data_IF_930769052275
#
_entry.id   IF_930769052275
#
_cell.length_a   1.000
_cell.length_b   1.000
_cell.length_c   1.000
_cell.angle_alpha   90.00
_cell.angle_beta   90.00
_cell.angle_gamma   90.00
#
_symmetry.space_group_name_H-M   'P 1'
#
loop_
_entity.id
_entity.type
_entity.pdbx_description
1 polymer ?
#
# COMPACT_ATOMS: atom_id res chain seq x y z
N UNK A 1 -14.66 -7.12 -23.51
CA UNK A 1 -14.70 -6.53 -22.00
C UNK A 1 -13.65 -5.65 -21.93
N UNK A 2 -14.36 -4.31 -21.16
CA UNK A 2 -13.72 -2.76 -21.15
C UNK A 2 -13.11 -2.71 -19.76
N UNK A 3 -11.98 -2.92 -19.32
CA UNK A 3 -11.56 -2.81 -17.92
C UNK A 3 -11.69 -1.27 -17.76
N UNK A 4 -12.35 -0.73 -17.34
CA UNK A 4 -12.36 0.44 -16.74
C UNK A 4 -11.48 0.95 -15.38
N UNK A 5 -10.30 0.10 -14.96
CA UNK A 5 -9.58 1.13 -13.81
C UNK A 5 -10.24 1.91 -13.32
N UNK A 6 -10.60 1.97 -12.23
CA UNK A 6 -11.24 2.96 -11.09
C UNK A 6 -10.38 3.92 -11.01
N UNK A 7 -10.77 5.38 -11.64
CA UNK A 7 -10.77 6.65 -11.41
C UNK A 7 -9.53 6.69 -9.51
N UNK A 8 -10.37 6.13 -8.70
CA UNK A 8 -9.98 5.55 -7.67
C UNK A 8 -8.38 4.79 -7.39
N UNK A 9 -8.43 3.76 -7.51
CA UNK A 9 -7.09 3.00 -7.90
C UNK A 9 -6.46 3.51 -8.54
N UNK A 10 -6.58 4.48 -9.33
CA UNK A 10 -5.06 5.33 -9.87
C UNK A 10 -5.05 6.52 -8.90
N UNK A 11 -5.99 7.40 -8.34
CA UNK A 11 -5.46 8.20 -7.17
C UNK A 11 -4.89 7.23 -5.58
N UNK A 12 -5.51 6.36 -5.22
CA UNK A 12 -4.51 5.45 -3.88
C UNK A 12 -3.41 5.51 -4.21
N UNK A 13 -3.14 4.94 -5.61
CA UNK A 13 -1.47 4.96 -6.18
C UNK A 13 -0.53 6.44 -5.96
N UNK A 14 -1.41 7.48 -6.11
CA UNK A 14 -0.79 8.52 -6.27
C UNK A 14 -0.51 8.94 -4.83
N UNK A 15 -1.66 8.63 -3.68
CA UNK A 15 -0.78 9.07 -2.84
C UNK A 15 0.16 8.59 -1.59
N UNK A 16 0.47 7.67 -2.02
CA UNK A 16 1.37 6.11 -1.70
C UNK A 16 2.65 6.65 -2.19
N UNK A 17 2.59 7.00 -3.74
CA UNK A 17 3.76 7.36 -4.69
C UNK A 17 4.27 8.56 -3.42
N UNK A 18 3.96 9.42 -3.31
CA UNK A 18 4.22 10.65 -2.57
C UNK A 18 4.38 10.50 -1.06
N UNK A 19 4.13 9.57 -0.44
CA UNK A 19 4.23 9.14 0.81
C UNK A 19 5.63 8.73 0.66
N UNK A 20 5.80 7.55 -0.04
CA UNK A 20 7.31 6.90 -0.46
C UNK A 20 8.42 8.28 -0.90
N UNK A 21 7.95 8.92 -2.38
CA UNK A 21 9.13 9.86 -2.29
C UNK A 21 9.49 10.99 -1.09
N UNK A 22 8.72 11.03 -0.08
CA UNK A 22 9.10 11.72 1.09
C UNK A 22 9.77 10.49 2.03
N UNK A 23 9.04 9.98 2.10
CA UNK A 23 9.95 9.00 2.89
C UNK A 23 11.62 8.61 2.15
N UNK A 24 11.82 8.82 0.89
CA UNK A 24 13.21 8.93 0.49
C UNK A 24 13.56 9.82 0.55
N UNK A 25 13.12 10.74 0.17
CA UNK A 25 13.74 12.38 0.76
C UNK A 25 14.17 12.30 2.92
N UNK A 26 13.46 11.80 3.18
CA UNK A 26 14.27 11.97 4.62
C UNK A 26 15.27 10.91 4.77
N UNK A 27 15.09 9.63 4.04
CA UNK A 27 15.91 8.87 4.39
C UNK A 27 17.40 9.61 3.89
N UNK A 28 17.31 9.96 2.37
CA UNK A 28 18.26 10.68 2.33
C UNK A 28 19.14 11.74 3.14
N UNK A 29 18.54 12.26 3.72
CA UNK A 29 18.87 13.40 4.65
C UNK A 29 19.64 13.01 5.92
N UNK A 30 19.26 11.53 6.07
CA UNK A 30 20.20 10.75 7.02
C UNK A 30 18.87 10.52 8.17
N UNK A 31 17.68 11.36 8.17
CA UNK A 31 16.48 10.99 8.73
C UNK A 31 15.91 9.46 8.69
N UNK A 32 14.85 9.27 9.87
CA UNK A 32 14.34 7.85 9.71
C UNK A 32 12.82 8.52 9.69
N UNK A 33 12.01 8.18 8.64
CA UNK A 33 10.70 8.53 8.10
C UNK A 33 10.07 7.68 9.10
N UNK A 34 8.13 7.68 9.18
CA UNK A 34 7.85 7.32 9.46
C UNK A 34 7.44 5.53 9.01
N UNK A 35 7.06 4.52 9.25
CA UNK A 35 6.66 3.11 8.89
C UNK A 35 5.94 3.46 7.51
N UNK A 36 4.89 4.01 7.70
CA UNK A 36 4.07 4.55 6.64
C UNK A 36 4.80 4.80 5.38
N UNK A 37 5.72 5.56 5.44
CA UNK A 37 6.41 6.54 4.33
C UNK A 37 7.60 5.51 3.77
N UNK A 38 8.07 4.58 4.62
CA UNK A 38 9.25 3.62 4.54
C UNK A 38 8.71 2.75 3.19
N UNK A 39 9.06 2.40 2.30
CA UNK A 39 8.46 1.91 1.44
C UNK A 39 8.51 0.45 1.48
N UNK A 40 9.81 -0.03 2.07
CA UNK A 40 10.62 -1.22 2.69
C UNK A 40 10.01 -2.26 3.48
N UNK A 41 8.95 -1.46 4.48
CA UNK A 41 8.41 -1.78 5.91
C UNK A 41 7.15 -1.53 5.91
N UNK A 42 6.69 -0.56 4.86
CA UNK A 42 5.08 -0.54 4.92
C UNK A 42 4.23 -2.02 4.31
N UNK A 43 3.08 -1.97 4.76
CA UNK A 43 1.98 -3.23 4.72
C UNK A 43 1.08 -2.11 4.61
N UNK A 44 0.84 -2.19 2.99
CA UNK A 44 -0.05 -1.06 2.51
C UNK A 44 -1.82 -1.43 3.10
N UNK A 45 -2.12 -3.05 3.39
CA UNK A 45 -3.25 -3.20 3.29
C UNK A 45 -3.45 -2.95 4.86
N UNK A 46 -2.65 -3.16 5.79
CA UNK A 46 -2.91 -2.98 6.74
C UNK A 46 -2.96 -1.65 7.33
N UNK A 47 -2.55 -0.74 6.48
CA UNK A 47 -2.10 0.49 6.63
C UNK A 47 -3.79 1.29 6.43
N UNK A 48 -3.98 0.95 5.56
CA UNK A 48 -5.73 1.23 4.59
C UNK A 48 -7.29 0.64 6.03
N UNK A 49 -6.73 -0.67 6.18
CA UNK A 49 -7.74 -1.36 6.80
C UNK A 49 -7.34 -0.09 8.51
N UNK A 50 -6.59 0.43 8.92
CA UNK A 50 -6.06 1.01 10.00
C UNK A 50 -6.51 2.75 9.99
N UNK A 51 -6.20 3.07 8.90
CA UNK A 51 -6.84 4.05 8.13
C UNK A 51 -8.45 4.71 8.57
N UNK A 52 -8.98 3.47 7.98
CA UNK A 52 -10.40 3.14 7.22
C UNK A 52 -11.48 2.96 9.00
N UNK A 53 -10.48 2.07 9.52
CA UNK A 53 -11.23 2.10 10.98
C UNK A 53 -11.35 3.28 11.87
N UNK A 54 -10.00 3.64 12.09
CA UNK A 54 -10.01 4.81 13.24
C UNK A 54 -10.56 6.50 12.57
N UNK A 55 -10.38 6.67 11.49
CA UNK A 55 -10.92 7.66 11.17
C UNK A 55 -11.75 7.50 10.40
N UNK A 56 -12.41 7.00 9.28
CA UNK A 56 -13.43 6.54 8.44
C UNK A 56 -14.14 6.56 9.27
N UNK A 57 -14.73 5.02 9.49
CA UNK A 57 -15.80 4.90 10.48
C UNK A 57 -16.48 5.66 11.39
N UNK A 58 -15.11 6.36 12.50
CA UNK A 58 -15.84 7.09 13.79
C UNK A 58 -16.63 9.08 12.97
N UNK A 59 -15.76 9.33 11.77
CA UNK A 59 -16.23 9.96 10.92
C UNK A 59 -17.76 9.91 10.22
N UNK A 60 -17.79 8.52 9.56
CA UNK A 60 -19.07 8.65 8.85
C UNK A 60 -20.61 8.19 10.02
N UNK A 61 -20.29 7.47 10.79
CA UNK A 61 -20.97 7.38 12.14
C UNK A 61 -21.57 8.79 12.87
N UNK A 62 -21.03 9.56 13.26
CA UNK A 62 -21.12 10.88 13.17
C UNK A 62 -21.96 11.43 12.12
N UNK A 63 -21.53 11.80 10.47
CA UNK A 63 -21.99 11.87 9.47
C UNK A 63 -23.32 11.53 9.68
N UNK A 64 -23.64 10.34 9.47
CA UNK A 64 -25.12 9.57 9.63
C UNK A 64 -25.91 10.07 10.79
N UNK A 65 -25.58 10.31 11.61
CA UNK A 65 -26.82 10.72 12.62
C UNK A 65 -26.63 12.17 12.45
N UNK A 66 -26.02 12.98 11.93
CA UNK A 66 -26.78 14.33 11.44
C UNK A 66 -27.06 14.65 9.86
N UNK A 67 -26.98 13.83 9.07
CA UNK A 67 -27.01 13.61 7.52
C UNK A 67 -27.71 12.31 7.73
N UNK A 68 -28.98 11.39 7.74
CA UNK A 68 -29.61 10.18 7.57
C UNK A 68 -29.13 9.46 6.28
N UNK A 69 -29.47 10.34 4.97
CA UNK A 69 -28.64 10.00 4.00
C UNK A 69 -27.38 9.26 3.76
N UNK A 70 -26.18 10.07 4.33
CA UNK A 70 -25.06 9.44 5.09
C UNK A 70 -24.70 8.46 5.50
N UNK A 71 -26.21 7.59 6.27
CA UNK A 71 -25.45 6.27 7.68
C UNK A 71 -25.47 5.38 6.55
N UNK A 72 -25.80 4.68 4.78
CA UNK A 72 -25.21 3.77 4.64
C UNK A 72 -23.79 3.82 4.09
N UNK A 73 -23.30 4.80 4.20
CA UNK A 73 -21.51 5.15 3.99
C UNK A 73 -20.75 4.17 4.92
N UNK A 74 -21.43 4.12 6.11
CA UNK A 74 -20.93 3.16 7.11
C UNK A 74 -20.45 1.80 6.65
N UNK A 75 -21.54 1.60 6.11
CA UNK A 75 -21.58 -0.13 5.63
C UNK A 75 -20.51 -0.49 4.26
N UNK A 76 -20.65 0.81 3.31
CA UNK A 76 -19.55 0.94 2.42
C UNK A 76 -18.35 0.40 2.90
N UNK A 77 -17.81 1.55 3.89
CA UNK A 77 -16.80 1.46 4.52
C UNK A 77 -16.20 0.18 4.93
N UNK A 78 -16.90 -0.44 5.57
CA UNK A 78 -17.19 -1.86 6.46
C UNK A 78 -16.65 -3.01 5.05
N UNK A 79 -17.22 -3.12 4.42
CA UNK A 79 -17.29 -3.99 3.17
C UNK A 79 -15.91 -3.69 2.31
N UNK A 80 -15.15 -2.14 2.24
CA UNK A 80 -13.85 -2.13 1.99
C UNK A 80 -12.50 -2.63 2.85
N UNK A 81 -12.76 -2.21 4.52
CA UNK A 81 -11.92 -2.65 5.34
C UNK A 81 -11.84 -4.34 5.07
N UNK A 82 -13.27 -5.09 4.85
CA UNK A 82 -12.91 -6.63 4.60
C UNK A 82 -12.44 -7.08 3.27
N UNK A 83 -12.25 -6.35 1.96
CA UNK A 83 -11.45 -6.28 0.90
C UNK A 83 -10.40 -6.11 1.06
N UNK A 84 -9.78 -5.38 2.06
CA UNK A 84 -8.48 -4.84 2.16
C UNK A 84 -7.71 -6.01 2.81
N UNK A 85 -8.38 -6.82 4.51
CA UNK A 85 -8.14 -7.71 4.90
C UNK A 85 -7.90 -8.92 4.45
N UNK A 86 -9.11 -9.39 2.84
CA UNK A 86 -8.77 -10.63 2.20
C UNK A 86 -7.38 -10.35 1.49
N UNK A 87 -6.84 -9.34 0.99
CA UNK A 87 -5.99 -9.17 0.22
C UNK A 87 -4.06 -9.02 0.89
N UNK A 88 -4.39 -9.08 2.47
CA UNK A 88 -2.79 -9.28 2.94
C UNK A 88 -2.45 -10.55 2.71
N UNK A 89 -2.56 -11.34 2.33
CA UNK A 89 -1.90 -12.56 2.08
C UNK A 89 -1.68 -12.63 0.37
N UNK A 90 -2.33 -12.04 -0.40
CA UNK A 90 -2.29 -11.87 -1.59
C UNK A 90 -1.16 -10.59 -1.83
N UNK A 91 -0.39 -9.44 -1.09
CA UNK A 91 0.05 -8.56 -1.05
C UNK A 91 1.31 -8.96 -0.48
N UNK A 92 1.45 -10.20 0.88
CA UNK A 92 2.74 -11.13 1.07
C UNK A 92 3.17 -11.67 0.07
N UNK A 93 2.85 -12.82 -0.61
CA UNK A 93 2.46 -13.33 -1.99
C UNK A 93 3.51 -12.79 -2.59
N UNK A 94 2.88 -11.25 -3.18
CA UNK A 94 3.71 -10.71 -4.33
C UNK A 94 4.97 -9.95 -3.79
N UNK A 95 4.93 -9.62 -2.51
CA UNK A 95 6.25 -9.04 -2.11
C UNK A 95 6.90 -10.49 -2.11
N UNK A 96 6.95 -11.59 -1.91
CA UNK A 96 7.89 -12.52 -1.71
C UNK A 96 8.16 -12.78 -2.80
N UNK A 97 7.47 -12.53 -4.22
CA UNK A 97 7.87 -12.80 -5.47
C UNK A 97 8.72 -11.81 -5.79
N UNK A 98 8.53 -10.68 -5.14
CA UNK A 98 9.35 -9.54 -5.86
C UNK A 98 10.48 -10.12 -5.11
N UNK A 99 10.82 -9.95 -4.31
CA UNK A 99 12.25 -10.54 -3.44
C UNK A 99 12.99 -11.20 -3.87
N UNK A 100 12.18 -12.55 -4.43
CA UNK A 100 12.82 -13.31 -4.79
C UNK A 100 13.43 -13.12 -6.53
N UNK A 101 12.88 -13.01 -6.80
CA UNK A 101 12.65 -12.47 -8.59
C UNK A 101 14.53 -11.28 -8.24
N UNK A 102 14.50 -10.61 -7.55
CA UNK A 102 15.75 -9.43 -7.28
C UNK A 102 16.56 -10.51 -6.68
N UNK A 103 16.81 -11.38 -6.25
CA UNK A 103 17.44 -12.28 -5.30
C UNK A 103 18.18 -13.14 -7.16
N UNK A 104 17.01 -13.43 -7.57
CA UNK A 104 17.89 -14.91 -8.82
C UNK A 104 18.63 -13.68 -9.62
N UNK A 105 18.36 -12.14 -9.75
CA UNK A 105 18.34 -11.41 -11.05
C UNK A 105 19.81 -10.87 -10.67
N UNK A 106 20.26 -11.02 -9.38
CA UNK A 106 21.85 -10.09 -8.69
C UNK A 106 22.57 -11.72 -8.69
N UNK A 107 22.40 -12.78 -8.47
CA UNK A 107 23.20 -13.52 -8.27
C UNK A 107 23.43 -14.65 -10.01
N UNK A 108 22.57 -13.93 -10.72
CA UNK A 108 22.82 -13.90 -12.39
C UNK A 108 23.82 -13.18 -12.65
N UNK A 109 23.86 -11.82 -12.19
CA UNK A 109 24.88 -10.77 -12.51
C UNK A 109 26.60 -11.08 -12.31
N UNK A 110 26.06 -11.17 -11.02
CA UNK A 110 26.90 -12.06 -10.06
C UNK A 110 27.97 -12.90 -10.72
N UNK A 111 27.12 -13.94 -11.21
CA UNK A 111 28.49 -15.26 -12.04
C UNK A 111 28.86 -14.60 -13.16
N UNK A 112 28.07 -13.77 -13.73
CA UNK A 112 28.62 -12.80 -15.20
C UNK A 112 29.74 -12.48 -15.21
N UNK A 113 29.74 -11.20 -14.16
CA UNK A 113 30.84 -10.68 -13.80
C UNK A 113 32.38 -11.60 -13.51
N UNK A 114 31.93 -12.78 -12.56
CA UNK A 114 33.20 -13.44 -12.27
C UNK A 114 33.25 -14.58 -13.26
N UNK A 115 32.77 -14.63 -14.19
CA UNK A 115 33.07 -15.27 -16.13
C UNK A 115 33.90 -13.89 -16.97
N UNK A 116 34.08 -13.14 -16.69
CA UNK A 116 34.56 -11.74 -17.54
C UNK A 116 35.82 -11.61 -17.12
N UNK A 117 35.96 -11.46 -15.79
CA UNK A 117 37.03 -11.67 -15.33
C UNK A 117 38.42 -12.63 -15.09
N UNK A 118 37.89 -13.66 -15.69
CA UNK A 118 38.44 -14.85 -16.05
C UNK A 118 39.29 -14.98 -17.58
#
# INVERSE_FOLDING_TARGET
MNTRRSRWTFRKAAVLTEFFKQGDLEKSRGDLPPTIMDRDKCVIPELEIQFLQSICVPLFEILGNILPKAAPSVRIIENHIERWDAAIPIFAELSFKEKEKLRLEAEAAAAAEANENN
#
